data_IF_349440694255
#
_entry.id   IF_349440694255
#
_cell.length_a   1.000
_cell.length_b   1.000
_cell.length_c   1.000
_cell.angle_alpha   90.00
_cell.angle_beta   90.00
_cell.angle_gamma   90.00
#
_symmetry.space_group_name_H-M   'P 1'
#
loop_
_entity.id
_entity.type
_entity.pdbx_description
1 polymer ?
#
# COMPACT_ATOMS: atom_id res chain seq x y z
N UNK A 1 84.83 14.99 7.14
CA UNK A 1 84.18 13.85 7.54
C UNK A 1 83.11 14.27 8.66
N UNK A 2 82.03 14.33 7.66
CA UNK A 2 80.34 14.53 7.78
C UNK A 2 79.86 13.19 8.47
N UNK A 3 80.01 12.98 9.69
CA UNK A 3 79.72 11.87 10.69
C UNK A 3 78.35 11.65 9.71
N UNK A 4 78.67 10.21 9.59
CA UNK A 4 77.23 9.36 9.45
C UNK A 4 76.67 8.98 10.01
N UNK A 5 76.88 9.67 12.24
CA UNK A 5 75.87 9.46 13.04
C UNK A 5 74.81 10.84 13.08
N UNK A 6 75.72 11.55 12.76
CA UNK A 6 74.15 12.62 12.22
C UNK A 6 73.42 12.60 11.52
N UNK A 7 73.60 11.85 10.33
CA UNK A 7 72.16 11.27 9.18
C UNK A 7 71.77 10.39 9.69
N UNK A 8 72.16 9.59 10.21
CA UNK A 8 71.04 8.17 10.84
C UNK A 8 70.40 8.62 11.96
N UNK A 9 70.67 9.92 13.03
CA UNK A 9 70.01 10.60 13.90
C UNK A 9 68.64 10.98 12.77
N UNK A 10 68.87 12.01 12.13
CA UNK A 10 67.99 12.42 11.72
C UNK A 10 67.00 11.79 10.39
N UNK A 11 67.46 10.21 10.13
CA UNK A 11 66.61 9.05 9.16
C UNK A 11 65.71 8.72 10.21
N UNK A 12 66.13 8.00 11.51
CA UNK A 12 65.60 7.72 12.64
C UNK A 12 64.47 8.75 13.34
N UNK A 13 64.26 10.01 13.33
CA UNK A 13 63.41 10.87 13.53
C UNK A 13 62.56 11.62 12.74
N UNK A 14 63.15 11.53 11.64
CA UNK A 14 61.87 11.23 10.50
C UNK A 14 60.87 10.15 10.37
N UNK A 15 61.49 8.78 10.28
CA UNK A 15 60.88 7.78 10.41
C UNK A 15 59.65 7.80 11.48
N UNK A 16 60.20 8.13 12.47
CA UNK A 16 58.89 8.03 13.96
C UNK A 16 57.97 8.97 13.34
N UNK A 17 58.35 10.60 13.34
CA UNK A 17 57.44 11.28 12.58
C UNK A 17 55.94 10.60 11.77
N UNK A 18 56.91 10.41 10.40
CA UNK A 18 56.01 9.26 9.19
C UNK A 18 55.24 7.95 10.22
N UNK A 19 55.57 7.52 10.69
CA UNK A 19 55.01 6.71 11.78
C UNK A 19 53.65 7.02 12.67
N UNK A 20 53.83 8.20 13.17
CA UNK A 20 52.84 8.73 14.21
C UNK A 20 52.02 9.25 13.06
N UNK A 21 52.44 10.13 12.06
CA UNK A 21 51.18 10.70 11.20
C UNK A 21 50.43 9.55 10.63
N UNK A 22 50.87 8.68 9.91
CA UNK A 22 50.29 7.56 9.74
C UNK A 22 49.34 6.99 10.66
N UNK A 23 49.37 6.54 11.86
CA UNK A 23 49.30 5.81 13.42
C UNK A 23 47.73 7.05 13.57
N UNK A 24 48.40 8.60 13.63
CA UNK A 24 47.28 9.37 13.92
C UNK A 24 46.07 9.91 12.79
N UNK A 25 46.32 9.41 11.44
CA UNK A 25 45.76 9.28 10.28
C UNK A 25 44.59 8.21 10.36
N UNK A 26 45.63 6.81 10.79
CA UNK A 26 44.69 5.41 10.95
C UNK A 26 43.39 5.66 12.04
N UNK A 27 43.75 6.17 12.93
CA UNK A 27 43.25 6.30 14.13
C UNK A 27 41.86 7.57 14.19
N UNK A 28 42.04 8.41 13.14
CA UNK A 28 40.94 9.30 12.64
C UNK A 28 39.76 9.05 11.99
N UNK A 29 40.64 7.95 11.12
CA UNK A 29 39.77 8.01 9.93
C UNK A 29 38.86 6.70 10.36
N UNK A 30 39.42 5.64 11.53
CA UNK A 30 38.48 4.69 12.33
C UNK A 30 37.62 5.19 13.03
N UNK A 31 37.88 6.36 13.80
CA UNK A 31 37.28 7.40 15.08
C UNK A 31 36.10 8.06 13.87
N UNK A 32 35.98 8.60 12.49
CA UNK A 32 35.15 9.50 12.20
C UNK A 32 34.12 7.90 11.31
N UNK A 33 34.86 6.82 10.76
CA UNK A 33 33.73 5.65 10.20
C UNK A 33 32.95 5.03 11.21
N UNK A 34 33.72 5.21 12.44
CA UNK A 34 32.76 4.75 13.41
C UNK A 34 31.47 5.66 14.43
N UNK A 35 31.99 7.02 14.17
CA UNK A 35 31.12 8.00 14.75
C UNK A 35 29.42 8.36 13.53
N UNK A 36 30.32 8.01 12.23
CA UNK A 36 29.37 7.84 11.24
C UNK A 36 28.14 6.62 11.36
N UNK A 37 28.98 5.66 11.20
CA UNK A 37 27.84 4.46 11.65
C UNK A 37 26.68 4.90 13.19
N UNK A 38 27.53 5.30 14.08
CA UNK A 38 26.65 5.24 15.15
C UNK A 38 25.45 6.25 14.80
N UNK A 39 26.17 7.86 14.12
CA UNK A 39 24.83 8.78 13.62
C UNK A 39 24.15 8.22 12.62
N UNK A 40 24.25 7.35 11.92
CA UNK A 40 23.10 7.14 10.59
C UNK A 40 22.10 5.57 11.68
N UNK A 41 23.35 4.88 12.38
CA UNK A 41 21.71 4.00 13.33
C UNK A 41 21.19 4.65 13.90
N UNK A 42 21.88 5.81 14.69
CA UNK A 42 20.34 6.68 15.12
C UNK A 42 19.30 7.24 14.78
N UNK A 43 19.81 7.88 13.25
CA UNK A 43 18.83 8.50 12.51
C UNK A 43 17.77 7.25 11.97
N UNK A 44 18.20 6.23 11.68
CA UNK A 44 17.37 4.84 11.10
C UNK A 44 16.53 4.82 12.31
N UNK A 45 16.36 5.11 13.18
CA UNK A 45 15.94 4.78 14.56
C UNK A 45 16.13 3.52 15.23
N UNK A 46 17.15 3.21 15.23
CA UNK A 46 17.44 2.23 15.23
C UNK A 46 17.06 0.77 14.00
N UNK A 47 16.32 0.52 13.22
CA UNK A 47 15.56 -0.43 12.40
C UNK A 47 16.74 -0.82 11.45
N UNK A 48 17.05 -2.01 11.77
CA UNK A 48 17.62 -2.68 11.21
C UNK A 48 16.96 -3.06 9.30
N UNK A 49 17.84 -2.81 8.29
CA UNK A 49 17.31 -2.50 7.41
C UNK A 49 16.30 -4.14 6.87
N UNK A 50 16.91 -5.26 7.29
CA UNK A 50 16.10 -6.32 7.31
C UNK A 50 14.32 -5.86 7.97
N UNK A 51 14.18 -5.54 9.32
CA UNK A 51 13.23 -4.99 9.98
C UNK A 51 12.26 -4.25 8.97
N UNK A 52 13.01 -3.08 8.00
CA UNK A 52 12.15 -2.45 7.56
C UNK A 52 11.39 -3.35 6.32
N UNK A 53 12.38 -4.31 5.80
CA UNK A 53 11.74 -5.15 4.88
C UNK A 53 10.72 -6.08 5.26
N UNK A 54 10.43 -6.48 6.51
CA UNK A 54 9.68 -7.07 7.36
C UNK A 54 8.38 -6.91 7.82
N UNK A 55 8.43 -5.58 7.84
CA UNK A 55 7.47 -4.17 7.69
C UNK A 55 6.52 -4.44 6.46
N UNK A 56 7.23 -4.17 5.56
CA UNK A 56 6.96 -4.13 4.18
C UNK A 56 5.96 -5.34 3.67
N UNK A 57 6.93 -6.35 3.99
CA UNK A 57 6.41 -7.62 3.24
C UNK A 57 4.67 -8.20 4.32
N UNK A 58 4.92 -7.86 5.52
CA UNK A 58 3.85 -8.60 6.49
C UNK A 58 3.01 -6.79 6.48
N UNK A 59 2.98 -5.95 5.86
CA UNK A 59 2.17 -4.94 5.26
C UNK A 59 0.80 -5.47 3.94
N UNK A 60 2.36 -6.25 3.36
CA UNK A 60 2.11 -6.24 1.32
C UNK A 60 1.20 -7.56 1.67
N UNK A 61 1.80 -8.62 2.77
CA UNK A 61 0.85 -9.87 2.83
C UNK A 61 -0.66 -9.65 3.59
N UNK A 62 -0.97 -8.82 4.21
CA UNK A 62 -1.91 -8.31 5.18
C UNK A 62 -2.67 -7.68 3.91
N UNK A 63 -2.45 -7.01 3.25
CA UNK A 63 -3.22 -6.45 1.73
C UNK A 63 -3.89 -7.36 0.78
N UNK A 64 -2.72 -8.08 0.41
CA UNK A 64 -3.22 -9.78 0.02
C UNK A 64 -3.83 -10.67 -0.06
N UNK A 65 -4.05 -10.98 1.73
CA UNK A 65 -5.35 -11.77 2.11
C UNK A 65 -6.49 -11.19 2.61
N UNK A 66 -6.90 -10.03 2.29
CA UNK A 66 -8.03 -9.26 1.99
C UNK A 66 -8.99 -10.15 1.11
N UNK A 67 -9.85 -10.55 1.64
CA UNK A 67 -11.29 -10.85 0.19
C UNK A 67 -11.69 -9.66 -0.29
N UNK A 68 -11.08 -8.58 0.25
CA UNK A 68 -11.73 -7.25 -0.62
C UNK A 68 -10.48 -6.39 -1.33
N UNK A 69 -11.33 -6.01 -2.78
CA UNK A 69 -10.81 -5.44 -3.55
C UNK A 69 -10.35 -3.97 -2.93
N UNK A 70 -8.85 -3.82 -3.31
CA UNK A 70 -8.01 -2.59 -2.82
C UNK A 70 -7.25 -1.61 -3.84
N UNK A 71 -7.80 -0.40 -3.85
CA UNK A 71 -7.08 0.26 -5.46
C UNK A 71 -6.60 1.27 -4.61
N UNK A 72 -5.52 1.71 -4.98
CA UNK A 72 -5.13 3.01 -4.79
C UNK A 72 -4.52 4.08 -5.57
N UNK A 73 -4.93 5.53 -5.35
CA UNK A 73 -4.51 6.43 -6.80
C UNK A 73 -3.77 7.61 -6.34
N UNK A 74 -2.79 8.06 -6.36
CA UNK A 74 -1.95 9.31 -6.26
C UNK A 74 -2.85 10.70 -6.25
N UNK A 75 -2.45 12.12 -6.02
CA UNK A 75 -3.25 12.86 -6.34
C UNK A 75 -3.18 13.36 -8.11
N UNK A 76 -2.46 12.76 -8.76
CA UNK A 76 -2.42 12.88 -10.19
C UNK A 76 -4.12 11.96 -11.10
N UNK A 77 -4.80 11.34 -10.22
CA UNK A 77 -5.36 10.01 -10.05
C UNK A 77 -4.81 8.42 -10.62
N UNK A 78 -3.57 8.22 -11.33
CA UNK A 78 -2.75 7.29 -11.62
C UNK A 78 -3.04 6.23 -10.25
N UNK A 79 -2.77 5.19 -10.73
CA UNK A 79 -2.96 3.85 -10.09
C UNK A 79 -1.91 3.27 -9.80
N UNK A 80 -1.50 3.44 -8.24
CA UNK A 80 -0.28 3.31 -7.50
C UNK A 80 -0.16 2.02 -7.21
N UNK A 81 -1.52 1.40 -6.65
CA UNK A 81 -1.43 0.15 -5.91
C UNK A 81 -3.02 -0.66 -6.08
N UNK A 82 -2.92 -2.05 -6.24
CA UNK A 82 -4.06 -2.43 -6.90
C UNK A 82 -3.63 -4.10 -5.82
N UNK A 83 -4.22 -4.81 -5.06
CA UNK A 83 -4.43 -6.30 -4.28
C UNK A 83 -4.76 -7.29 -5.70
N UNK A 84 -4.70 -8.22 -4.59
CA UNK A 84 -4.61 -9.81 -5.75
C UNK A 84 -6.61 -9.76 -5.68
N UNK A 85 -7.24 -9.39 -4.33
CA UNK A 85 -8.23 -9.21 -4.94
C UNK A 85 -9.22 -8.68 -5.68
N UNK A 86 -8.56 -7.16 -6.01
CA UNK A 86 -9.56 -6.27 -6.65
C UNK A 86 -9.21 -6.77 -8.25
N UNK A 87 -7.85 -7.36 -8.54
CA UNK A 87 -7.63 -8.27 -10.18
C UNK A 87 -8.44 -9.19 -10.13
N UNK A 88 -8.67 -10.49 -9.21
CA UNK A 88 -9.61 -11.53 -9.60
C UNK A 88 -11.23 -10.54 -9.19
N UNK A 89 -12.08 -9.66 -8.71
CA UNK A 89 -12.64 -9.10 -8.83
C UNK A 89 -12.79 -8.51 -9.90
N UNK A 90 -12.46 -7.54 -10.69
CA UNK A 90 -12.54 -6.75 -11.93
C UNK A 90 -11.93 -7.74 -13.01
N UNK A 91 -11.43 -8.83 -12.63
CA UNK A 91 -11.21 -10.07 -13.72
C UNK A 91 -10.10 -9.04 -14.52
N UNK A 92 -9.42 -8.81 -14.36
CA UNK A 92 -7.90 -7.82 -14.74
C UNK A 92 -6.77 -8.71 -14.77
N UNK A 93 -6.20 -8.91 -16.35
CA UNK A 93 -5.01 -9.57 -16.13
C UNK A 93 -3.59 -9.52 -15.78
N UNK A 94 -3.04 -10.05 -15.13
CA UNK A 94 -1.97 -10.07 -14.40
C UNK A 94 -0.87 -9.15 -14.73
N UNK A 95 -0.50 -8.87 -16.15
CA UNK A 95 0.51 -7.92 -17.11
C UNK A 95 -0.16 -6.84 -17.12
N UNK A 96 -1.71 -6.33 -16.83
CA UNK A 96 -2.51 -4.82 -17.70
C UNK A 96 -1.95 -4.05 -16.71
N UNK A 97 -1.36 -2.74 -17.25
CA UNK A 97 -1.61 -2.19 -16.27
C UNK A 97 -3.22 -1.51 -16.20
N UNK A 98 -3.13 -1.04 -14.85
CA UNK A 98 -4.83 -0.68 -14.47
C UNK A 98 -5.65 0.56 -15.11
N UNK A 99 -4.73 1.60 -15.78
CA UNK A 99 -5.19 2.65 -16.88
C UNK A 99 -6.33 2.46 -17.35
N UNK A 100 -6.58 0.98 -18.05
CA UNK A 100 -7.65 0.81 -18.54
C UNK A 100 -9.01 0.44 -17.88
N UNK A 101 -9.21 0.51 -17.03
CA UNK A 101 -10.15 0.30 -15.99
C UNK A 101 -11.08 1.22 -16.64
N UNK A 102 -11.63 0.91 -17.46
CA UNK A 102 -13.05 1.67 -17.97
C UNK A 102 -13.95 1.73 -16.81
N UNK A 103 -14.10 2.32 -15.67
CA UNK A 103 -14.79 1.58 -14.66
C UNK A 103 -15.38 3.18 -13.86
N UNK A 104 -16.02 3.43 -13.33
CA UNK A 104 -16.80 4.37 -12.32
C UNK A 104 -16.23 4.14 -11.08
N UNK A 105 -15.69 3.63 -10.61
CA UNK A 105 -14.63 3.30 -9.53
C UNK A 105 -13.58 4.48 -9.80
N UNK A 106 -12.66 4.25 -10.87
CA UNK A 106 -11.42 5.43 -11.29
C UNK A 106 -12.13 6.72 -11.00
N UNK A 107 -13.31 6.71 -12.05
CA UNK A 107 -13.98 8.42 -11.67
C UNK A 107 -14.28 8.57 -10.11
N UNK A 108 -14.32 8.07 -9.39
CA UNK A 108 -14.72 7.67 -7.76
C UNK A 108 -13.37 8.12 -7.01
N UNK A 109 -12.56 7.04 -7.27
CA UNK A 109 -11.11 7.83 -6.77
C UNK A 109 -10.46 9.11 -7.25
N UNK A 110 -10.35 9.33 -8.45
CA UNK A 110 -10.18 10.82 -9.25
C UNK A 110 -10.89 12.14 -8.51
N UNK A 111 -12.17 11.78 -8.57
CA UNK A 111 -13.03 12.43 -7.47
C UNK A 111 -12.55 13.27 -6.16
N UNK A 112 -12.18 11.98 -5.31
CA UNK A 112 -11.96 11.57 -4.25
C UNK A 112 -10.61 12.25 -4.03
N UNK A 113 -9.74 12.13 -4.55
CA UNK A 113 -8.25 12.77 -4.73
C UNK A 113 -7.79 14.09 -4.82
N UNK A 114 -9.33 14.73 -5.78
CA UNK A 114 -8.87 16.04 -6.11
C UNK A 114 -9.57 16.83 -5.09
N UNK A 115 -11.16 16.27 -4.76
CA UNK A 115 -12.25 16.88 -3.57
C UNK A 115 -11.70 17.16 -2.14
N UNK A 116 -10.97 15.63 -1.86
CA UNK A 116 -10.78 15.51 -0.40
C UNK A 116 -12.20 14.53 0.39
N UNK A 117 -12.95 14.64 -0.18
CA UNK A 117 -14.38 14.51 0.25
C UNK A 117 -14.46 12.87 -0.21
N UNK A 118 -14.58 11.85 1.01
CA UNK A 118 -15.26 10.29 1.09
C UNK A 118 -16.35 10.36 0.34
N UNK A 119 -16.35 8.78 -0.22
CA UNK A 119 -17.50 8.62 -0.70
C UNK A 119 -17.69 7.25 -0.09
N UNK A 120 -18.90 6.97 0.31
CA UNK A 120 -19.63 5.33 1.11
C UNK A 120 -20.26 4.97 0.50
N UNK A 121 -20.31 3.57 0.73
CA UNK A 121 -21.19 2.68 0.36
C UNK A 121 -22.55 2.75 -0.93
N UNK A 122 -20.75 3.27 -1.90
CA UNK A 122 -21.44 3.15 -3.23
C UNK A 122 -21.55 2.05 -4.07
N UNK A 123 -22.78 1.92 -4.07
CA UNK A 123 -22.94 0.77 -5.57
C UNK A 123 -22.67 0.74 -6.99
N UNK A 124 -21.77 0.00 -7.66
CA UNK A 124 -21.12 0.36 -8.60
C UNK A 124 -21.30 -0.93 -9.53
N UNK A 125 -21.97 -1.06 -10.58
CA UNK A 125 -21.97 -1.98 -11.52
C UNK A 125 -20.72 -2.17 -12.52
N UNK A 126 -20.06 -3.17 -12.20
CA UNK A 126 -19.11 -3.48 -13.15
C UNK A 126 -19.36 -5.07 -13.89
N UNK A 127 -19.42 -4.50 -15.42
CA UNK A 127 -19.77 -6.06 -15.73
C UNK A 127 -20.51 -7.16 -15.10
N UNK A 128 -21.95 -6.64 -15.13
CA UNK A 128 -22.68 -7.49 -14.09
C UNK A 128 -22.20 -8.20 -12.80
N UNK A 129 -21.37 -7.31 -12.09
CA UNK A 129 -21.22 -7.66 -10.83
C UNK A 129 -21.55 -6.53 -10.09
N UNK A 130 -22.38 -6.50 -8.99
CA UNK A 130 -22.48 -5.71 -7.92
C UNK A 130 -21.33 -5.55 -6.97
N UNK A 131 -20.80 -4.20 -7.07
CA UNK A 131 -19.59 -3.91 -6.19
C UNK A 131 -19.93 -2.78 -5.24
N UNK A 132 -19.69 -3.33 -3.88
CA UNK A 132 -19.81 -1.88 -2.73
C UNK A 132 -18.48 -1.72 -2.75
N UNK A 133 -18.81 -0.26 -3.13
CA UNK A 133 -17.07 0.30 -3.06
C UNK A 133 -17.10 1.54 -1.67
N UNK A 134 -16.33 1.48 -1.19
CA UNK A 134 -16.22 2.91 -0.11
C UNK A 134 -14.00 3.65 -0.69
N UNK A 135 -14.32 4.85 -0.71
CA UNK A 135 -13.44 5.37 -1.98
C UNK A 135 -13.64 6.63 -0.09
N UNK A 136 -12.24 6.54 0.05
CA UNK A 136 -11.27 7.21 0.96
C UNK A 136 -10.39 8.44 0.61
N UNK A 137 -10.28 9.65 1.05
CA UNK A 137 -8.97 10.23 0.53
C UNK A 137 -7.80 10.04 1.14
N UNK A 138 -6.44 9.60 0.81
CA UNK A 138 -5.28 9.46 1.38
C UNK A 138 -5.28 11.00 2.01
N UNK A 139 -4.45 11.51 3.01
CA UNK A 139 -3.98 12.59 3.67
C UNK A 139 -2.41 12.74 4.19
N UNK A 140 -1.68 13.67 4.02
CA UNK A 140 -0.29 13.86 4.47
C UNK A 140 -0.41 15.19 4.60
N UNK A 141 -0.34 15.56 6.21
CA UNK A 141 -0.22 16.79 7.51
C UNK A 141 -1.59 18.02 6.34
N UNK A 142 -2.93 17.53 6.65
CA UNK A 142 -4.21 18.10 6.17
C UNK A 142 -3.55 18.45 4.33
N UNK A 143 -2.81 17.76 3.57
CA UNK A 143 -3.23 18.25 1.80
C UNK A 143 -3.29 16.26 1.55
N UNK A 144 -4.11 16.40 0.53
CA UNK A 144 -5.04 15.32 -0.23
C UNK A 144 -3.32 14.73 -1.01
N UNK A 145 -2.84 13.35 -0.73
CA UNK A 145 -2.18 13.29 -1.58
C UNK A 145 -2.40 11.57 -2.55
N UNK A 146 -3.55 11.77 -2.51
CA UNK A 146 -4.18 10.57 -3.22
C UNK A 146 -5.71 10.01 -2.75
N UNK A 147 -6.20 8.89 -2.94
CA UNK A 147 -7.02 8.08 -2.76
C UNK A 147 -7.07 6.78 -2.67
N UNK A 148 -8.11 6.05 -1.74
CA UNK A 148 -8.11 4.46 -1.50
C UNK A 148 -9.77 4.38 -1.98
N UNK A 149 -9.63 3.24 -2.43
CA UNK A 149 -10.83 2.41 -2.53
C UNK A 149 -11.10 1.14 -2.37
N UNK A 150 -11.98 0.68 -1.22
CA UNK A 150 -12.06 -0.76 -0.87
C UNK A 150 -13.84 -1.04 -1.61
N UNK A 151 -13.15 -1.97 -2.01
CA UNK A 151 -14.89 -2.98 -2.61
C UNK A 151 -14.82 -4.94 -2.52
N UNK A 152 -15.96 -4.75 -2.26
CA UNK A 152 -16.24 -5.92 -2.52
C UNK A 152 -17.71 -6.82 -3.58
N UNK A 153 -17.51 -7.73 -3.44
CA UNK A 153 -18.42 -8.31 -4.34
C UNK A 153 -19.96 -8.94 -3.81
N UNK A 154 -20.91 -7.87 -4.21
CA UNK A 154 -22.53 -8.33 -3.52
C UNK A 154 -23.18 -8.99 -4.61
N UNK A 155 -22.89 -9.45 -5.76
CA UNK A 155 -23.62 -9.76 -6.71
C UNK A 155 -24.41 -11.10 -5.65
N UNK A 156 -24.14 -12.16 -5.50
CA UNK A 156 -24.77 -13.29 -4.91
C UNK A 156 -25.73 -13.08 -3.68
N UNK A 157 -25.33 -12.25 -2.70
CA UNK A 157 -26.17 -11.22 -1.90
C UNK A 157 -27.34 -10.61 -2.82
N UNK A 158 -27.35 -9.98 -3.75
CA UNK A 158 -28.16 -9.71 -4.05
C UNK A 158 -29.29 -10.52 -4.96
N UNK A 159 -28.71 -11.36 -5.57
CA UNK A 159 -29.74 -12.40 -6.14
C UNK A 159 -30.19 -13.24 -5.20
N UNK A 160 -29.82 -13.57 -4.13
CA UNK A 160 -30.43 -13.93 -2.91
C UNK A 160 -31.57 -13.47 -2.63
N UNK A 161 -31.24 -12.41 -2.14
CA UNK A 161 -32.53 -11.21 -2.02
C UNK A 161 -33.65 -11.09 -2.77
N UNK A 162 -33.13 -10.86 -4.21
CA UNK A 162 -34.04 -11.35 -5.21
C UNK A 162 -35.27 -12.49 -5.21
N UNK A 163 -34.15 -13.45 -5.27
CA UNK A 163 -35.38 -14.70 -5.26
C UNK A 163 -35.96 -14.80 -3.93
N UNK A 164 -35.70 -14.01 -2.88
CA UNK A 164 -36.51 -14.44 -1.35
C UNK A 164 -37.96 -13.74 -1.83
N UNK A 165 -37.64 -11.85 -2.53
CA UNK A 165 -38.88 -11.42 -2.73
C UNK A 165 -39.47 -11.82 -3.25
N UNK A 166 -39.18 -12.75 -4.75
CA UNK A 166 -40.19 -13.44 -5.68
C UNK A 166 -40.86 -14.45 -4.91
N UNK A 167 -40.51 -15.41 -3.91
CA UNK A 167 -41.35 -16.67 -3.22
C UNK A 167 -42.19 -15.38 -2.20
N UNK A 168 -41.59 -14.10 -1.58
CA UNK A 168 -42.60 -13.98 -0.88
C UNK A 168 -44.06 -13.71 -1.75
N UNK A 169 -44.16 -12.69 -2.74
CA UNK A 169 -44.69 -12.49 -3.68
C UNK A 169 -45.41 -13.30 -4.23
N UNK A 170 -44.75 -14.47 -4.24
CA UNK A 170 -45.41 -16.34 -4.64
C UNK A 170 -46.24 -16.46 -3.74
N UNK A 171 -46.26 -16.61 -2.42
CA UNK A 171 -46.83 -16.97 -1.51
C UNK A 171 -47.83 -16.04 -1.06
N UNK A 172 -47.85 -14.75 -1.38
CA UNK A 172 -48.67 -13.93 -1.67
C UNK A 172 -50.42 -14.20 -2.48
N UNK A 173 -49.82 -13.94 -3.46
CA UNK A 173 -50.67 -14.60 -4.49
C UNK A 173 -51.24 -16.19 -4.28
N UNK A 174 -50.46 -17.00 -3.95
CA UNK A 174 -51.38 -17.99 -3.47
C UNK A 174 -52.00 -18.19 -2.33
N UNK A 175 -51.82 -17.10 -1.21
CA UNK A 175 -52.80 -17.04 -0.55
C UNK A 175 -53.95 -16.55 -0.67
N UNK A 176 -54.32 -14.92 -1.81
CA UNK A 176 -54.84 -14.61 -2.07
C UNK A 176 -55.94 -15.52 -3.61
N UNK A 177 -55.22 -15.72 -3.92
CA UNK A 177 -56.06 -17.32 -4.84
C UNK A 177 -57.19 -18.52 -3.88
N UNK A 178 -56.40 -19.01 -2.99
CA UNK A 178 -56.64 -19.83 -1.83
C UNK A 178 -58.24 -19.27 -0.97
N UNK A 179 -57.61 -18.01 -0.75
CA UNK A 179 -58.99 -17.05 -0.16
C UNK A 179 -60.14 -16.94 -1.12
N UNK A 180 -60.13 -17.01 -2.16
CA UNK A 180 -61.25 -16.19 -3.37
C UNK A 180 -61.68 -17.58 -3.61
N UNK A 181 -61.10 -18.47 -3.58
CA UNK A 181 -61.78 -20.21 -3.78
C UNK A 181 -62.76 -20.40 -2.42
N UNK A 182 -61.99 -20.13 -1.24
CA UNK A 182 -63.29 -20.28 -0.27
C UNK A 182 -64.20 -19.39 0.12
N UNK A 183 -64.15 -18.51 -0.46
CA UNK A 183 -64.99 -17.89 -0.69
C UNK A 183 -66.50 -17.95 -1.71
N UNK A 184 -66.17 -18.49 -2.67
CA UNK A 184 -66.70 -19.41 -4.09
C UNK A 184 -67.87 -20.88 -3.46
N UNK A 185 -67.23 -21.50 -2.19
CA UNK A 185 -68.14 -22.47 -2.27
C UNK A 185 -69.17 -22.05 -0.89
#
# INVERSE_FOLDING_TARGET
>A
GISLEKVDEQISRSRWSVIWTVLFSAFMGTLGTWGLVYFLKRILVGLEPHEISTLFEQRQAMLQSLKEGVIAVDSQGEVTMINHAARQILQLPAQKKPELLHVPMLAALRRVSQTGTALQDQEIDCNGRLLLCNTVPVKNQNHVIGAISTFRDKTEIRQLMQRMDGMVNYVDVLRTQSHEFMNKL
#
